data_IF_946349036759
#
_entry.id   IF_946349036759
#
_cell.length_a   1.000
_cell.length_b   1.000
_cell.length_c   1.000
_cell.angle_alpha   90.00
_cell.angle_beta   90.00
_cell.angle_gamma   90.00
#
_symmetry.space_group_name_H-M   'P 1'
#
loop_
_entity.id
_entity.type
_entity.pdbx_description
1 polymer ?
#
# COMPACT_ATOMS: atom_id res chain seq x y z
N UNK A 1 -34.19 38.04 -10.23
CA UNK A 1 -34.56 36.69 -9.97
C UNK A 1 -33.67 36.20 -9.03
N UNK A 2 -33.99 35.47 -7.50
CA UNK A 2 -33.36 35.21 -6.64
C UNK A 2 -32.87 33.60 -6.88
N UNK A 3 -31.98 32.89 -6.87
CA UNK A 3 -31.17 31.97 -6.79
C UNK A 3 -31.60 31.46 -5.40
N UNK A 4 -31.96 30.37 -5.19
CA UNK A 4 -31.75 29.85 -3.21
C UNK A 4 -30.36 29.30 -3.36
N UNK A 5 -29.36 29.12 -2.39
CA UNK A 5 -28.27 28.37 -2.06
C UNK A 5 -29.12 27.20 -1.22
N UNK A 6 -28.68 25.68 -1.39
CA UNK A 6 -29.58 25.19 -0.63
C UNK A 6 -28.17 24.74 0.29
N UNK A 7 -28.60 24.94 1.58
CA UNK A 7 -27.95 24.90 2.66
C UNK A 7 -27.72 22.62 2.76
N UNK A 8 -25.95 22.07 2.95
CA UNK A 8 -25.83 20.80 3.12
C UNK A 8 -26.12 20.96 4.69
N UNK A 9 -27.24 20.19 5.10
CA UNK A 9 -27.25 19.76 6.47
C UNK A 9 -27.97 18.27 6.81
N UNK A 10 -27.36 17.22 7.69
CA UNK A 10 -27.71 15.86 7.71
C UNK A 10 -26.58 15.31 8.51
N UNK A 11 -26.51 14.68 9.33
CA UNK A 11 -26.88 14.60 10.83
C UNK A 11 -26.02 14.38 11.49
N UNK A 12 -25.56 15.03 12.68
CA UNK A 12 -25.10 13.76 14.25
C UNK A 12 -26.13 12.79 14.49
N UNK A 13 -25.67 11.50 14.30
CA UNK A 13 -26.15 10.34 15.41
C UNK A 13 -26.19 10.87 16.91
N UNK A 14 -27.68 10.71 17.07
CA UNK A 14 -27.77 10.95 18.63
C UNK A 14 -26.86 10.46 19.88
N UNK A 15 -27.12 10.98 20.60
CA UNK A 15 -26.32 10.55 21.97
C UNK A 15 -27.24 9.49 23.03
N UNK A 16 -26.87 8.88 23.46
CA UNK A 16 -27.72 7.44 23.82
C UNK A 16 -28.76 8.44 24.99
N UNK A 17 -29.80 7.96 25.09
CA UNK A 17 -30.83 8.23 26.11
C UNK A 17 -30.71 7.12 27.33
N UNK A 18 -29.80 7.59 28.58
CA UNK A 18 -29.66 6.64 29.54
C UNK A 18 -31.36 6.56 30.16
N UNK A 19 -31.85 5.17 30.55
CA UNK A 19 -33.11 5.06 31.41
C UNK A 19 -33.59 5.41 32.75
N UNK A 20 -33.86 6.33 32.66
CA UNK A 20 -34.31 7.37 34.33
C UNK A 20 -35.39 5.82 34.75
N UNK A 21 -34.18 5.37 35.75
CA UNK A 21 -34.89 4.14 36.68
C UNK A 21 -35.73 5.12 37.64
N UNK A 22 -36.87 4.94 38.15
CA UNK A 22 -38.05 5.69 38.89
C UNK A 22 -37.34 4.69 40.23
N UNK A 23 -36.49 4.91 41.09
CA UNK A 23 -36.06 4.40 42.35
C UNK A 23 -36.82 5.40 43.69
N UNK A 24 -38.05 4.26 44.38
CA UNK A 24 -38.59 4.71 45.05
C UNK A 24 -37.58 5.65 46.47
N UNK A 25 -37.74 6.45 46.82
CA UNK A 25 -36.79 7.22 48.62
C UNK A 25 -37.34 6.35 49.78
N UNK A 26 -36.70 5.41 49.82
CA UNK A 26 -36.49 4.69 51.14
C UNK A 26 -34.90 5.17 52.17
N UNK A 27 -35.25 5.54 53.24
CA UNK A 27 -33.82 6.70 54.02
C UNK A 27 -33.33 4.98 54.81
N UNK A 28 -31.77 4.59 54.60
CA UNK A 28 -31.08 3.75 55.15
C UNK A 28 -29.79 3.90 54.80
N UNK A 29 -28.91 4.30 56.04
CA UNK A 29 -27.73 4.17 56.45
C UNK A 29 -26.80 2.93 56.38
N UNK A 30 -26.00 2.41 55.49
CA UNK A 30 -24.69 2.48 55.98
C UNK A 30 -23.33 2.26 54.87
N UNK A 31 -22.24 2.53 55.39
CA UNK A 31 -21.26 2.91 54.59
C UNK A 31 -20.72 1.55 54.01
N UNK A 32 -20.17 1.40 52.73
CA UNK A 32 -18.72 0.86 51.69
C UNK A 32 -18.27 1.89 51.27
N UNK A 33 -16.86 1.78 51.55
CA UNK A 33 -15.25 1.69 50.37
C UNK A 33 -15.33 2.14 49.59
N UNK A 34 -15.08 3.24 48.92
CA UNK A 34 -14.59 3.78 47.47
C UNK A 34 -13.64 2.86 46.92
N UNK A 35 -13.83 1.97 46.52
CA UNK A 35 -13.32 1.31 45.56
C UNK A 35 -13.28 1.72 43.86
N UNK A 36 -12.25 2.82 43.88
CA UNK A 36 -12.63 3.34 42.57
C UNK A 36 -12.45 2.24 41.20
N UNK A 37 -13.65 2.34 40.20
CA UNK A 37 -13.22 1.23 39.24
C UNK A 37 -12.63 1.56 38.39
N UNK A 38 -11.90 0.33 38.44
CA UNK A 38 -10.72 0.46 37.61
C UNK A 38 -11.00 0.36 36.36
N UNK A 39 -11.14 1.27 35.78
CA UNK A 39 -11.25 1.51 33.72
C UNK A 39 -10.34 0.18 33.82
N UNK A 40 -10.63 -0.46 33.91
CA UNK A 40 -9.61 -2.31 32.37
C UNK A 40 -10.21 -1.07 31.27
N UNK A 41 -9.20 -1.05 30.07
CA UNK A 41 -9.17 -1.17 28.73
C UNK A 41 -8.57 -2.06 28.45
N UNK A 42 -9.59 -3.40 28.86
CA UNK A 42 -9.33 -4.68 28.12
C UNK A 42 -9.88 -3.84 26.20
N UNK A 43 -8.89 -3.27 25.70
CA UNK A 43 -8.64 -3.23 24.34
C UNK A 43 -7.66 -4.37 23.87
N UNK A 44 -7.75 -5.58 24.07
CA UNK A 44 -7.00 -6.20 22.52
C UNK A 44 -7.83 -5.46 21.37
N UNK A 45 -7.48 -4.42 20.43
CA UNK A 45 -7.78 -3.96 19.07
C UNK A 45 -7.59 -5.43 18.28
N UNK A 46 -9.27 -5.49 17.99
CA UNK A 46 -9.08 -6.49 16.77
C UNK A 46 -8.83 -5.99 15.89
N UNK A 47 -7.68 -5.86 15.24
CA UNK A 47 -7.17 -5.08 13.82
C UNK A 47 -7.62 -5.48 12.94
N UNK A 48 -9.04 -6.23 13.16
CA UNK A 48 -9.87 -6.45 11.35
C UNK A 48 -10.73 -5.16 11.26
N UNK A 49 -10.18 -4.88 10.26
CA UNK A 49 -11.32 -3.49 9.46
C UNK A 49 -13.31 -3.91 10.00
N UNK A 50 -13.72 -3.00 10.29
CA UNK A 50 -15.10 -2.90 10.87
C UNK A 50 -15.85 -3.14 9.49
N UNK A 51 -15.57 -2.02 8.58
CA UNK A 51 -16.30 -2.32 7.12
C UNK A 51 -15.43 -3.00 5.89
N UNK A 52 -15.18 -4.08 5.64
CA UNK A 52 -14.47 -4.52 4.36
C UNK A 52 -15.53 -3.96 2.77
N UNK A 53 -14.74 -3.05 1.92
CA UNK A 53 -15.59 -3.10 0.73
C UNK A 53 -14.44 -3.96 -0.62
N UNK A 54 -14.87 -4.61 -0.46
CA UNK A 54 -14.27 -5.51 -2.15
C UNK A 54 -15.00 -5.52 -3.33
N UNK A 55 -13.93 -4.96 -4.42
CA UNK A 55 -14.33 -4.01 -5.78
C UNK A 55 -13.76 -5.46 -6.90
N UNK A 56 -14.53 -6.33 -7.17
CA UNK A 56 -14.24 -7.09 -8.52
C UNK A 56 -14.03 -6.47 -9.66
N UNK A 57 -13.12 -5.89 -10.36
CA UNK A 57 -13.52 -5.48 -11.71
C UNK A 57 -13.75 -6.61 -12.67
N UNK A 58 -14.50 -6.22 -13.56
CA UNK A 58 -14.71 -6.86 -14.88
C UNK A 58 -13.95 -6.73 -16.26
N UNK A 59 -13.62 -7.83 -17.42
CA UNK A 59 -12.91 -6.67 -18.94
C UNK A 59 -13.59 -6.10 -19.49
N UNK A 60 -15.45 -5.99 -19.26
CA UNK A 60 -16.14 -4.85 -19.94
C UNK A 60 -16.55 -3.58 -19.01
N UNK A 61 -15.62 -3.53 -18.25
CA UNK A 61 -15.25 -1.70 -17.74
C UNK A 61 -16.57 -1.90 -16.75
N UNK A 62 -17.07 -2.77 -16.13
CA UNK A 62 -18.24 -2.77 -14.97
C UNK A 62 -16.97 -3.61 -13.85
N UNK A 63 -17.90 -3.13 -12.45
CA UNK A 63 -17.02 -3.50 -11.03
C UNK A 63 -18.41 -4.45 -10.49
N UNK A 64 -18.25 -5.63 -9.63
CA UNK A 64 -19.04 -6.02 -8.85
C UNK A 64 -18.73 -5.42 -7.57
N UNK A 65 -19.39 -5.26 -6.54
CA UNK A 65 -19.29 -4.55 -5.50
C UNK A 65 -19.49 -5.37 -4.09
N UNK A 66 -18.75 -5.97 -3.03
CA UNK A 66 -19.21 -6.93 -2.12
C UNK A 66 -18.47 -5.89 -0.80
N UNK A 67 -19.51 -5.34 -0.24
CA UNK A 67 -19.66 -4.99 1.09
C UNK A 67 -20.09 -5.65 2.08
N UNK A 68 -19.30 -5.56 3.38
CA UNK A 68 -19.40 -6.32 4.72
C UNK A 68 -19.22 -5.44 5.93
N UNK A 69 -20.24 -5.11 6.66
CA UNK A 69 -19.90 -4.58 7.94
C UNK A 69 -20.54 -5.36 9.21
N UNK A 70 -19.17 -5.23 10.24
CA UNK A 70 -18.99 -6.50 10.67
C UNK A 70 -20.16 -5.42 12.35
N UNK A 71 -20.51 -6.71 13.02
CA UNK A 71 -21.09 -5.72 14.66
C UNK A 71 -20.53 -7.04 15.69
N UNK A 72 -19.97 -6.69 16.51
CA UNK A 72 -19.59 -7.15 18.00
C UNK A 72 -20.99 -7.83 18.57
N UNK A 73 -21.54 -8.61 19.01
CA UNK A 73 -22.79 -9.04 19.64
C UNK A 73 -22.59 -9.65 20.90
N UNK A 74 -21.58 -9.06 21.94
CA UNK A 74 -21.45 -9.54 23.32
C UNK A 74 -22.61 -10.35 24.31
N UNK A 75 -23.59 -9.58 23.59
CA UNK A 75 -25.08 -9.61 24.32
C UNK A 75 -26.01 -10.97 23.83
N UNK A 76 -26.43 -11.90 24.36
CA UNK A 76 -27.35 -12.93 23.81
C UNK A 76 -28.82 -11.88 23.24
N UNK A 77 -29.26 -10.87 24.14
CA UNK A 77 -30.27 -9.66 23.60
C UNK A 77 -29.56 -8.54 21.82
N UNK A 78 -28.44 -8.49 22.24
CA UNK A 78 -28.02 -7.94 21.01
C UNK A 78 -27.80 -8.92 19.69
N UNK A 79 -27.69 -10.18 20.11
CA UNK A 79 -27.95 -10.83 18.83
C UNK A 79 -29.29 -10.92 18.13
N UNK A 80 -29.96 -11.45 19.33
CA UNK A 80 -31.44 -11.37 18.93
C UNK A 80 -32.30 -10.33 18.41
N UNK A 81 -31.29 -8.80 19.16
CA UNK A 81 -32.05 -7.53 18.07
C UNK A 81 -31.21 -7.63 16.41
N UNK A 82 -29.85 -7.57 16.36
CA UNK A 82 -29.10 -7.98 15.24
C UNK A 82 -29.86 -9.12 14.20
N UNK A 83 -30.24 -9.97 14.36
CA UNK A 83 -31.07 -10.78 13.71
C UNK A 83 -32.27 -10.66 12.95
N UNK A 84 -33.57 -9.42 13.61
CA UNK A 84 -34.26 -8.93 13.47
C UNK A 84 -33.93 -7.62 12.50
N UNK A 85 -32.63 -6.69 12.61
CA UNK A 85 -32.38 -5.77 11.74
C UNK A 85 -31.96 -6.37 10.59
N UNK A 86 -31.79 -7.51 10.48
CA UNK A 86 -30.83 -9.08 9.57
C UNK A 86 -31.96 -8.76 8.60
N UNK A 87 -33.15 -9.71 9.35
CA UNK A 87 -33.93 -10.31 8.39
C UNK A 87 -34.50 -8.55 7.40
N UNK A 88 -34.84 -7.29 8.44
CA UNK A 88 -35.30 -6.67 7.51
C UNK A 88 -33.98 -5.63 6.46
N UNK A 89 -32.82 -5.99 6.97
CA UNK A 89 -32.16 -5.66 6.11
C UNK A 89 -31.93 -6.73 4.45
N UNK A 90 -32.01 -7.88 4.79
CA UNK A 90 -32.22 -8.88 3.96
C UNK A 90 -34.17 -8.56 3.18
N UNK A 91 -34.59 -7.96 3.45
CA UNK A 91 -35.90 -7.72 2.53
C UNK A 91 -35.75 -6.41 2.14
N UNK A 92 -34.70 -5.24 2.12
CA UNK A 92 -34.40 -4.25 1.41
C UNK A 92 -35.51 -2.74 2.34
N UNK A 93 -36.04 -3.40 3.11
CA UNK A 93 -36.69 -2.46 4.02
C UNK A 93 -36.16 -1.68 4.92
N UNK A 94 -35.11 -2.07 5.11
CA UNK A 94 -33.77 -1.14 6.62
C UNK A 94 -33.10 0.01 5.65
N UNK A 95 -33.36 1.23 6.58
CA UNK A 95 -32.35 2.19 6.32
C UNK A 95 -30.95 1.84 7.07
N UNK A 96 -30.79 0.64 7.65
CA UNK A 96 -29.94 0.72 8.50
C UNK A 96 -28.37 -0.65 8.36
N UNK A 97 -27.05 0.28 7.98
CA UNK A 97 -26.55 -0.44 7.50
C UNK A 97 -25.73 0.21 6.28
N UNK A 98 -24.59 -0.71 5.10
CA UNK A 98 -24.65 -0.37 3.80
C UNK A 98 -25.46 -0.47 2.97
N UNK A 99 -26.11 0.36 2.20
CA UNK A 99 -27.26 0.83 1.20
C UNK A 99 -26.66 0.83 0.29
N UNK A 100 -26.93 0.16 -1.17
CA UNK A 100 -26.87 0.73 -2.77
C UNK A 100 -27.29 2.04 -2.40
N UNK A 101 -28.18 2.71 -2.08
CA UNK A 101 -28.73 3.78 -2.12
C UNK A 101 -27.46 4.95 -1.70
N UNK A 102 -26.98 4.66 -1.18
CA UNK A 102 -25.39 5.92 -0.88
C UNK A 102 -24.71 5.52 -2.03
N UNK A 103 -24.17 4.46 -2.76
CA UNK A 103 -23.35 4.21 -3.48
C UNK A 103 -24.15 5.04 -5.28
N UNK A 104 -25.35 4.76 -4.92
CA UNK A 104 -26.23 5.08 -6.42
C UNK A 104 -25.88 7.12 -6.38
N UNK A 105 -25.98 7.52 -5.39
CA UNK A 105 -25.46 9.17 -4.79
C UNK A 105 -24.05 9.30 -5.68
N UNK A 106 -23.12 8.52 -5.42
CA UNK A 106 -21.61 8.79 -5.84
C UNK A 106 -21.55 8.23 -6.86
N UNK A 107 -22.15 7.60 -7.40
CA UNK A 107 -22.61 7.26 -8.98
C UNK A 107 -22.79 8.25 -9.84
N UNK A 108 -23.76 8.79 -9.46
CA UNK A 108 -24.65 9.80 -9.86
C UNK A 108 -23.28 11.17 -10.22
N UNK A 109 -22.87 11.00 -9.22
CA UNK A 109 -21.43 12.58 -9.25
C UNK A 109 -20.64 12.05 -9.63
N UNK A 110 -19.79 10.72 -10.30
CA UNK A 110 -18.79 9.94 -10.70
C UNK A 110 -19.84 10.49 -12.36
N UNK A 111 -20.81 10.38 -12.63
CA UNK A 111 -21.19 10.08 -13.62
C UNK A 111 -20.85 11.54 -14.44
N UNK A 112 -21.51 13.14 -13.39
CA UNK A 112 -21.27 13.91 -13.99
C UNK A 112 -20.34 14.25 -14.03
N UNK A 113 -18.98 13.76 -13.23
CA UNK A 113 -17.81 14.88 -12.89
C UNK A 113 -17.03 14.17 -14.38
N UNK A 114 -17.05 12.49 -14.68
CA UNK A 114 -16.29 11.98 -15.69
C UNK A 114 -17.11 12.09 -17.19
N UNK A 115 -18.53 12.13 -17.36
CA UNK A 115 -18.97 12.25 -18.66
C UNK A 115 -19.57 10.95 -18.70
N UNK A 116 -19.19 10.30 -17.97
CA UNK A 116 -19.85 8.75 -18.26
C UNK A 116 -20.50 8.61 -17.26
N UNK A 117 -21.79 7.80 -18.19
CA UNK A 117 -23.01 7.25 -17.78
C UNK A 117 -22.89 5.91 -16.81
N UNK A 118 -22.82 6.31 -15.34
CA UNK A 118 -22.57 4.97 -14.55
C UNK A 118 -23.72 4.60 -13.66
N UNK A 119 -23.84 3.67 -13.10
CA UNK A 119 -25.53 3.22 -12.68
C UNK A 119 -24.81 2.19 -11.77
N UNK A 120 -25.84 1.83 -10.33
CA UNK A 120 -25.88 0.75 -9.49
C UNK A 120 -26.79 -0.19 -9.93
N UNK A 121 -26.39 -1.33 -9.93
CA UNK A 121 -27.76 -2.35 -10.57
C UNK A 121 -27.65 -3.41 -9.75
N UNK A 122 -28.77 -4.32 -9.72
CA UNK A 122 -28.91 -5.67 -8.84
C UNK A 122 -28.47 -5.66 -7.20
N UNK A 123 -28.66 -4.58 -6.44
CA UNK A 123 -28.55 -4.71 -5.21
C UNK A 123 -28.97 -5.68 -4.50
N UNK A 124 -28.48 -6.53 -3.77
CA UNK A 124 -29.06 -7.82 -2.93
C UNK A 124 -28.26 -7.38 -1.68
N UNK A 125 -28.93 -7.92 -0.69
CA UNK A 125 -28.67 -7.95 0.90
C UNK A 125 -28.57 -8.90 1.17
N UNK A 126 -27.80 -9.21 2.12
CA UNK A 126 -27.27 -10.36 3.17
C UNK A 126 -27.15 -10.21 4.56
N UNK A 127 -27.56 -11.16 5.69
CA UNK A 127 -26.96 -11.00 7.00
C UNK A 127 -26.68 -12.49 7.33
N UNK A 128 -25.39 -12.67 8.20
CA UNK A 128 -25.17 -13.44 8.61
C UNK A 128 -24.72 -13.04 10.51
N UNK A 129 -24.92 -14.38 11.24
CA UNK A 129 -24.54 -14.16 12.55
C UNK A 129 -23.74 -15.66 13.14
N UNK A 130 -22.47 -15.53 14.07
CA UNK A 130 -21.53 -16.08 13.99
C UNK A 130 -21.72 -15.99 15.31
N UNK A 131 -22.40 -16.84 16.22
CA UNK A 131 -22.52 -16.84 17.60
C UNK A 131 -21.54 -17.69 18.44
N UNK A 132 -20.89 -18.28 17.66
CA UNK A 132 -19.61 -18.51 18.20
C UNK A 132 -17.90 -17.87 18.23
N UNK A 133 -18.35 -16.67 17.63
CA UNK A 133 -17.46 -15.51 17.19
C UNK A 133 -18.11 -14.15 18.24
N UNK A 134 -19.19 -14.21 18.72
CA UNK A 134 -20.08 -13.09 18.72
C UNK A 134 -20.12 -11.99 18.06
N UNK A 135 -20.61 -12.53 16.59
CA UNK A 135 -20.11 -11.44 15.37
C UNK A 135 -21.38 -11.61 14.59
N UNK A 136 -22.31 -10.22 14.58
CA UNK A 136 -23.36 -10.40 12.90
C UNK A 136 -22.19 -9.28 11.73
N UNK A 137 -22.89 -10.05 10.17
CA UNK A 137 -22.39 -9.05 9.53
C UNK A 137 -23.51 -9.14 8.63
N UNK A 138 -23.50 -7.96 8.53
CA UNK A 138 -24.45 -7.37 7.03
C UNK A 138 -23.60 -7.32 6.02
N UNK A 139 -24.24 -7.57 4.67
CA UNK A 139 -23.53 -8.05 3.06
C UNK A 139 -24.79 -7.38 2.34
N UNK A 140 -23.70 -6.05 1.35
CA UNK A 140 -24.51 -5.45 0.56
C UNK A 140 -23.68 -5.73 -0.80
N UNK A 141 -24.56 -6.31 -1.83
CA UNK A 141 -23.96 -6.86 -3.34
C UNK A 141 -24.26 -6.00 -4.08
N UNK A 142 -23.64 -5.64 -5.41
CA UNK A 142 -24.25 -4.76 -6.28
C UNK A 142 -23.39 -4.67 -7.38
N UNK A 143 -24.36 -4.52 -8.33
CA UNK A 143 -22.71 -4.07 -10.13
C UNK A 143 -22.61 -2.78 -9.98
N UNK A 144 -21.33 -2.10 -10.44
CA UNK A 144 -21.33 -0.35 -10.81
C UNK A 144 -21.40 -0.63 -12.29
N UNK A 145 -22.21 0.19 -12.82
CA UNK A 145 -21.71 -0.03 -14.63
C UNK A 145 -20.71 1.04 -15.20
N UNK A 146 -20.03 0.42 -16.14
CA UNK A 146 -18.76 1.24 -16.88
C UNK A 146 -17.81 2.29 -15.34
N UNK A 147 -17.76 1.66 -14.52
CA UNK A 147 -16.96 1.42 -13.19
C UNK A 147 -15.24 2.04 -14.19
N UNK A 148 -14.85 1.98 -14.85
CA UNK A 148 -13.44 1.95 -15.51
C UNK A 148 -13.45 2.05 -16.96
N UNK A 149 -12.66 2.74 -16.97
CA UNK A 149 -12.45 4.24 -18.11
C UNK A 149 -11.45 3.13 -19.12
N UNK A 150 -12.30 2.55 -20.64
CA UNK A 150 -11.34 2.03 -21.38
C UNK A 150 -9.81 3.14 -22.21
N UNK A 151 -8.97 2.53 -22.44
CA UNK A 151 -7.73 3.42 -22.94
C UNK A 151 -7.78 2.99 -24.28
N UNK A 152 -6.90 3.94 -25.22
CA UNK A 152 -6.87 4.13 -26.50
C UNK A 152 -6.13 3.13 -26.49
N UNK A 153 -5.09 2.25 -26.43
CA UNK A 153 -4.87 0.57 -26.22
C UNK A 153 -5.66 -0.32 -26.18
N UNK A 154 -6.94 -0.74 -25.80
CA UNK A 154 -7.68 -1.34 -25.39
C UNK A 154 -7.95 -2.02 -24.11
N UNK A 155 -6.96 -0.88 -23.21
CA UNK A 155 -6.60 -1.53 -21.93
C UNK A 155 -7.64 -1.21 -20.89
N UNK A 156 -7.88 -1.07 -19.54
CA UNK A 156 -8.42 -0.51 -18.64
C UNK A 156 -8.08 0.58 -17.81
N UNK A 157 -8.69 1.51 -17.39
CA UNK A 157 -8.31 2.78 -16.47
C UNK A 157 -9.01 2.70 -15.02
N UNK A 158 -8.45 2.63 -14.00
CA UNK A 158 -9.32 3.14 -12.61
C UNK A 158 -8.91 3.95 -11.83
N UNK A 159 -9.49 5.41 -11.73
CA UNK A 159 -9.11 6.20 -11.10
C UNK A 159 -10.12 7.59 -10.76
N UNK A 160 -10.63 7.62 -12.10
CA UNK A 160 -11.40 8.96 -12.18
C UNK A 160 -13.07 9.15 -12.17
N UNK A 161 -13.55 7.61 -11.34
CA UNK A 161 -14.29 7.42 -10.67
C UNK A 161 -14.11 7.27 -9.29
N UNK A 162 -12.99 7.70 -8.26
CA UNK A 162 -12.60 7.96 -7.13
C UNK A 162 -12.83 9.60 -6.77
N UNK A 163 -12.54 10.57 -7.89
CA UNK A 163 -12.67 11.76 -7.97
C UNK A 163 -14.22 12.52 -7.37
N UNK A 164 -13.75 13.31 -6.82
CA UNK A 164 -15.29 14.01 -5.99
C UNK A 164 -15.05 15.45 -6.81
N UNK A 165 -16.20 16.43 -7.49
CA UNK A 165 -16.31 17.26 -7.77
C UNK A 165 -15.69 18.33 -6.55
N UNK A 166 -15.24 18.67 -6.56
CA UNK A 166 -14.90 20.32 -5.74
C UNK A 166 -15.36 21.42 -5.96
N UNK A 167 -16.46 22.07 -5.70
CA UNK A 167 -16.91 23.48 -6.58
C UNK A 167 -16.04 24.35 -5.98
N UNK A 168 -15.75 24.12 -4.75
CA UNK A 168 -14.98 25.48 -3.95
C UNK A 168 -13.87 25.12 -4.06
N UNK A 169 -13.05 24.34 -3.74
CA UNK A 169 -11.38 23.98 -3.50
C UNK A 169 -10.65 23.54 -4.56
N UNK A 170 -9.68 24.43 -4.44
CA UNK A 170 -8.75 24.33 -5.27
C UNK A 170 -8.03 22.90 -5.88
N UNK A 171 -7.64 21.81 -4.71
CA UNK A 171 -7.66 20.63 -4.83
C UNK A 171 -8.78 19.67 -4.98
N UNK A 172 -8.38 18.58 -6.18
CA UNK A 172 -9.21 17.59 -6.62
C UNK A 172 -9.34 16.51 -4.71
N UNK A 173 -10.61 16.12 -4.36
CA UNK A 173 -10.94 15.36 -3.26
C UNK A 173 -10.86 13.85 -3.94
N UNK A 174 -10.87 13.08 -3.08
CA UNK A 174 -11.15 11.35 -3.68
C UNK A 174 -12.44 11.46 -2.48
N UNK A 175 -13.28 10.55 -2.90
CA UNK A 175 -13.97 9.66 -1.44
C UNK A 175 -13.32 8.63 -1.12
N UNK A 176 -11.72 8.22 -1.42
CA UNK A 176 -11.03 6.76 -0.22
C UNK A 176 -10.48 8.15 0.71
N UNK A 177 -10.20 9.27 0.48
CA UNK A 177 -9.99 9.83 1.77
C UNK A 177 -11.02 10.28 2.82
N UNK A 178 -12.24 9.59 2.47
CA UNK A 178 -13.23 9.89 3.24
C UNK A 178 -13.18 8.59 4.13
N UNK A 179 -12.40 7.66 3.61
CA UNK A 179 -12.66 5.80 4.32
C UNK A 179 -12.08 6.39 6.09
N UNK A 180 -12.93 6.11 6.98
CA UNK A 180 -12.41 5.39 8.33
C UNK A 180 -11.50 4.53 8.62
N UNK A 181 -10.68 4.96 9.89
CA UNK A 181 -9.75 3.85 9.81
C UNK A 181 -9.66 2.75 10.02
N UNK A 182 -11.24 1.92 10.52
CA UNK A 182 -11.95 0.80 10.47
C UNK A 182 -12.49 0.47 9.09
N UNK A 183 -12.12 1.51 8.15
CA UNK A 183 -12.15 0.69 6.72
C UNK A 183 -11.29 0.26 6.17
N UNK A 184 -11.87 -0.81 5.03
CA UNK A 184 -10.97 -1.64 4.03
C UNK A 184 -11.45 -1.61 2.50
N UNK A 185 -10.43 -1.05 1.70
CA UNK A 185 -10.56 -1.10 0.29
C UNK A 185 -9.88 -2.31 -0.62
N UNK A 186 -10.75 -3.36 -0.92
CA UNK A 186 -9.83 -4.53 -1.72
C UNK A 186 -10.61 -4.26 -3.49
N UNK A 187 -9.26 -4.43 -4.29
CA UNK A 187 -9.33 -4.23 -5.71
C UNK A 187 -8.99 -4.99 -6.25
N UNK A 188 -9.62 -6.10 -6.38
CA UNK A 188 -9.15 -7.18 -7.55
C UNK A 188 -9.31 -6.87 -8.54
N UNK A 189 -7.71 -6.98 -9.48
CA UNK A 189 -7.59 -6.82 -10.80
C UNK A 189 -9.00 -7.91 -11.89
N UNK A 190 -9.27 -7.34 -13.18
CA UNK A 190 -9.80 -7.78 -13.86
C UNK A 190 -9.28 -9.21 -14.59
N UNK A 191 -10.45 -9.94 -14.46
CA UNK A 191 -9.62 -11.39 -15.31
C UNK A 191 -9.01 -11.06 -16.48
N UNK A 192 -8.13 -11.48 -17.16
CA UNK A 192 -7.45 -12.05 -18.05
C UNK A 192 -6.72 -10.52 -18.40
N UNK A 193 -5.99 -9.85 -17.23
CA UNK A 193 -5.75 -8.29 -17.27
C UNK A 193 -4.79 -8.40 -16.24
N UNK A 194 -3.77 -7.27 -16.44
CA UNK A 194 -2.22 -7.59 -15.61
C UNK A 194 -2.38 -6.08 -15.01
N UNK A 195 -1.82 -5.77 -13.72
CA UNK A 195 -1.92 -4.69 -13.13
C UNK A 195 -0.54 -3.65 -14.25
N UNK A 196 -0.64 -2.49 -14.74
CA UNK A 196 0.64 -2.68 -15.58
C UNK A 196 1.08 -0.98 -14.80
N UNK A 197 0.52 -0.26 -14.58
CA UNK A 197 1.02 1.10 -13.52
C UNK A 197 -0.40 1.82 -12.05
N UNK A 198 0.74 1.38 -11.30
CA UNK A 198 0.00 2.48 -10.05
C UNK A 198 0.63 3.60 -9.55
N UNK A 199 -0.04 4.64 -9.37
CA UNK A 199 0.52 5.94 -9.27
C UNK A 199 0.87 6.22 -7.97
N UNK A 200 0.15 5.42 -7.02
CA UNK A 200 1.27 5.02 -5.69
C UNK A 200 1.43 3.74 -4.88
N UNK A 201 2.34 3.84 -3.76
CA UNK A 201 2.78 2.40 -3.36
C UNK A 201 1.47 1.99 -2.55
N UNK A 202 0.85 1.22 -3.38
CA UNK A 202 -0.13 0.45 -2.60
C UNK A 202 0.05 -1.19 -2.31
N UNK A 203 -0.52 -1.04 -1.05
CA UNK A 203 -0.19 -3.06 -0.91
C UNK A 203 -0.57 -3.63 -1.90
N UNK A 204 -0.12 -4.67 -2.43
CA UNK A 204 -0.57 -5.26 -3.55
C UNK A 204 -0.39 -6.62 -3.06
N UNK A 205 -1.71 -7.75 -2.62
CA UNK A 205 -1.69 -9.06 -2.90
C UNK A 205 -2.39 -10.20 -2.96
N UNK A 206 -1.95 -11.00 -3.91
CA UNK A 206 -2.79 -11.98 -4.73
C UNK A 206 -3.39 -11.08 -5.68
N UNK A 207 -2.88 -10.67 -6.50
CA UNK A 207 -3.25 -9.71 -8.49
C UNK A 207 -4.58 -8.40 -7.41
N UNK A 208 -4.54 -8.59 -6.03
CA UNK A 208 -5.17 -7.52 -5.67
C UNK A 208 -4.49 -6.44 -4.81
N UNK A 209 -5.02 -5.32 -4.96
CA UNK A 209 -4.81 -3.63 -4.37
C UNK A 209 -5.77 -3.11 -2.95
N UNK A 210 -4.89 -3.32 -2.09
CA UNK A 210 -5.30 -2.92 -0.50
C UNK A 210 -5.26 -1.83 -0.01
N UNK A 211 -5.87 -1.12 0.61
CA UNK A 211 -6.08 0.58 0.74
C UNK A 211 -6.74 0.59 1.83
N UNK A 212 -6.34 0.56 3.47
CA UNK A 212 -6.65 0.51 4.76
C UNK A 212 -7.20 2.34 5.02
N UNK A 213 -7.79 2.31 5.25
CA UNK A 213 -8.26 3.67 5.94
C UNK A 213 -7.58 4.44 7.22
N UNK A 214 -7.51 5.42 7.19
CA UNK A 214 -7.93 6.89 6.33
C UNK A 214 -6.60 6.89 5.74
N UNK A 215 -6.49 7.20 4.23
CA UNK A 215 -5.72 7.54 3.09
C UNK A 215 -5.64 8.79 2.80
N UNK A 216 -4.54 9.03 2.32
CA UNK A 216 -4.03 10.96 1.80
C UNK A 216 -4.48 10.74 0.24
N UNK A 217 -5.27 10.07 -0.03
CA UNK A 217 -5.77 10.45 -1.75
C UNK A 217 -6.12 12.09 -1.77
N UNK A 218 -5.43 12.84 -1.82
CA UNK A 218 -5.67 14.08 -1.93
C UNK A 218 -4.56 14.65 -3.17
N UNK A 219 -5.01 16.16 -3.57
CA UNK A 219 -4.06 16.12 -4.56
C UNK A 219 -3.78 15.31 -6.04
N UNK A 220 -2.51 16.10 -5.94
CA UNK A 220 -1.41 14.83 -6.48
C UNK A 220 -1.32 13.44 -6.64
N UNK A 221 -1.61 13.13 -5.36
CA UNK A 221 -1.50 11.33 -4.83
C UNK A 221 -2.92 10.74 -4.99
N UNK A 222 -3.75 11.33 -6.54
CA UNK A 222 -4.16 10.19 -7.39
C UNK A 222 -4.16 9.09 -7.42
N UNK A 223 -4.94 8.25 -6.79
CA UNK A 223 -5.08 6.37 -6.64
C UNK A 223 -5.05 6.63 -8.52
N UNK A 224 -4.26 5.90 -9.59
CA UNK A 224 -5.04 5.46 -11.07
C UNK A 224 -3.84 4.32 -11.32
N UNK A 225 -5.09 3.84 -11.66
CA UNK A 225 -4.22 2.70 -11.91
C UNK A 225 -5.07 1.99 -13.38
N UNK A 226 -3.81 1.39 -13.99
CA UNK A 226 -3.67 0.80 -15.85
C UNK A 226 -3.67 -0.39 -15.67
N UNK A 227 -4.61 -1.20 -16.39
CA UNK A 227 -4.96 -2.63 -16.86
C UNK A 227 -4.71 -2.83 -18.34
N UNK A 228 -3.82 -3.59 -18.11
CA UNK A 228 -3.58 -4.44 -20.01
C UNK A 228 -3.85 -5.92 -19.73
N UNK A 229 -4.58 -5.89 -21.22
CA UNK A 229 -5.05 -7.51 -21.52
C UNK A 229 -3.46 -8.28 -20.98
N UNK A 230 -3.55 -9.25 -20.45
CA UNK A 230 -2.46 -10.29 -20.22
C UNK A 230 -2.72 -10.95 -22.06
N UNK A 231 -2.00 -10.16 -23.07
CA UNK A 231 -2.24 -11.50 -24.31
C UNK A 231 -1.57 -12.95 -23.38
N UNK A 232 -2.43 -13.56 -24.14
CA UNK A 232 -2.73 -15.24 -23.18
C UNK A 232 -1.22 -15.30 -23.15
N UNK A 233 -1.11 -15.66 -22.08
CA UNK A 233 0.37 -16.09 -21.78
C UNK A 233 0.69 -17.54 -22.03
N UNK A 234 0.69 -17.49 -23.41
CA UNK A 234 0.60 -18.48 -24.10
C UNK A 234 1.19 -20.04 -23.23
N UNK A 235 -0.46 -20.61 -22.48
CA UNK A 235 -0.09 -21.71 -21.92
C UNK A 235 1.07 -22.66 -22.28
N UNK A 236 2.22 -22.71 -22.41
CA UNK A 236 2.60 -23.76 -22.80
C UNK A 236 2.35 -25.15 -22.59
N UNK A 237 1.76 -25.75 -24.02
CA UNK A 237 0.62 -26.57 -23.31
C UNK A 237 1.42 -28.00 -22.79
N UNK A 238 1.47 -28.09 -21.61
CA UNK A 238 2.35 -29.28 -20.87
C UNK A 238 2.25 -30.62 -21.50
N UNK A 239 0.85 -30.89 -22.59
CA UNK A 239 0.28 -31.65 -23.22
C UNK A 239 2.08 -32.12 -24.75
N UNK A 240 2.15 -30.43 -25.04
CA UNK A 240 3.34 -30.59 -25.77
C UNK A 240 4.94 -31.40 -25.25
N UNK A 241 5.04 -30.91 -23.51
CA UNK A 241 6.18 -31.43 -22.83
C UNK A 241 5.80 -33.35 -22.92
N UNK A 242 4.49 -33.60 -22.46
CA UNK A 242 4.60 -35.17 -22.43
C UNK A 242 4.40 -35.79 -24.01
N UNK A 243 3.92 -34.79 -25.30
CA UNK A 243 4.19 -35.64 -26.58
C UNK A 243 5.78 -35.21 -27.28
N UNK A 244 6.31 -34.38 -26.62
CA UNK A 244 8.49 -34.00 -27.37
C UNK A 244 9.21 -34.83 -26.17
N UNK A 245 8.95 -34.82 -24.82
CA UNK A 245 9.63 -35.81 -24.58
C UNK A 245 10.64 -37.32 -24.83
N UNK A 246 9.18 -37.67 -25.06
CA UNK A 246 9.09 -39.08 -25.40
C UNK A 246 10.02 -39.14 -27.40
N UNK A 247 9.94 -37.90 -28.02
CA UNK A 247 10.82 -37.96 -29.37
C UNK A 247 11.91 -37.76 -29.07
N UNK A 248 12.20 -37.08 -28.22
CA UNK A 248 13.37 -36.38 -27.69
C UNK A 248 14.27 -37.78 -26.93
N UNK A 249 13.98 -38.50 -26.34
CA UNK A 249 14.42 -39.73 -25.86
C UNK A 249 14.56 -40.98 -26.76
N UNK A 250 13.55 -41.00 -27.64
CA UNK A 250 13.60 -41.96 -28.79
C UNK A 250 14.59 -41.66 -29.34
N UNK A 251 14.93 -40.29 -30.04
CA UNK A 251 15.88 -39.69 -30.96
C UNK A 251 17.40 -39.55 -29.84
N UNK A 252 17.30 -39.64 -29.00
CA UNK A 252 18.80 -39.88 -27.95
C UNK A 252 18.92 -41.66 -27.99
N UNK A 253 18.20 -42.22 -27.93
CA UNK A 253 18.12 -43.72 -27.47
C UNK A 253 18.98 -44.14 -29.49
N UNK A 254 18.44 -43.69 -30.27
CA UNK A 254 18.22 -43.96 -31.45
C UNK A 254 19.58 -44.06 -32.02
N UNK A 255 20.15 -42.42 -31.32
CA UNK A 255 21.40 -42.03 -31.62
C UNK A 255 22.72 -42.62 -30.72
N UNK A 256 22.29 -43.02 -29.45
CA UNK A 256 23.07 -43.68 -28.81
C UNK A 256 22.85 -45.51 -29.32
N UNK A 257 22.40 -46.00 -29.88
CA UNK A 257 22.51 -47.58 -31.00
C UNK A 257 23.31 -47.46 -31.94
N UNK A 258 23.01 -46.17 -33.14
CA UNK A 258 24.19 -46.13 -33.86
C UNK A 258 25.79 -45.81 -33.61
N UNK A 259 25.62 -45.19 -32.33
CA UNK A 259 27.07 -44.72 -32.19
C UNK A 259 28.06 -45.99 -31.02
N UNK A 260 27.02 -46.52 -30.28
CA UNK A 260 27.29 -48.31 -29.99
C UNK A 260 27.86 -49.29 -31.35
N UNK A 261 26.66 -49.12 -32.15
CA UNK A 261 27.01 -50.44 -33.47
C UNK A 261 28.27 -49.72 -34.10
N UNK A 262 28.78 -48.30 -34.13
CA UNK A 262 30.08 -47.57 -34.91
C UNK A 262 31.55 -48.22 -34.09
N UNK A 263 31.55 -48.18 -32.75
CA UNK A 263 32.19 -48.46 -31.85
C UNK A 263 32.23 -49.86 -31.76
N UNK A 264 32.04 -50.75 -32.80
CA UNK A 264 31.57 -52.27 -32.47
C UNK A 264 32.73 -52.57 -33.81
N UNK A 265 33.05 -52.12 -34.38
CA UNK A 265 34.32 -52.87 -34.93
C UNK A 265 36.10 -52.76 -34.92
N UNK A 266 36.70 -53.33 -34.45
CA UNK A 266 38.05 -52.87 -33.77
C UNK A 266 38.64 -53.57 -32.92
N UNK A 267 38.65 -55.12 -32.90
CA UNK A 267 39.63 -56.27 -32.06
C UNK A 267 40.91 -55.92 -31.58
N UNK A 268 40.87 -55.74 -30.76
CA UNK A 268 42.67 -55.94 -30.04
C UNK A 268 43.39 -56.95 -30.44
N UNK A 269 44.75 -56.98 -31.30
CA UNK A 269 45.40 -57.97 -30.95
C UNK A 269 46.82 -57.40 -31.30
N UNK A 270 47.67 -57.45 -30.15
CA UNK A 270 49.19 -58.35 -29.96
C UNK A 270 50.16 -57.14 -30.07
N UNK A 271 50.84 -56.75 -29.21
CA UNK A 271 52.68 -56.98 -28.94
C UNK A 271 53.28 -56.42 -29.83
N UNK A 272 53.98 -55.59 -29.11
CA UNK A 272 55.67 -55.18 -29.85
C UNK A 272 55.90 -53.91 -29.37
N UNK A 273 57.12 -53.29 -28.89
CA UNK A 273 58.09 -52.50 -28.56
C UNK A 273 59.11 -52.27 -30.34
N UNK A 274 59.63 -51.37 -30.60
CA UNK A 274 60.20 -50.08 -29.14
C UNK A 274 59.90 -48.44 -30.31
N UNK A 275 60.30 -47.52 -29.67
CA UNK A 275 61.14 -47.01 -28.90
C UNK A 275 61.74 -45.93 -29.57
N UNK A 276 61.35 -44.02 -29.22
CA UNK A 276 62.26 -43.05 -29.06
C UNK A 276 61.43 -41.95 -28.05
N UNK A 277 62.26 -41.41 -27.49
CA UNK A 277 62.34 -40.61 -26.09
C UNK A 277 62.15 -39.58 -25.79
N UNK A 278 61.38 -39.33 -24.63
CA UNK A 278 61.38 -38.62 -23.43
C UNK A 278 61.46 -37.40 -23.17
N UNK A 279 61.35 -36.58 -22.17
CA UNK A 279 60.89 -34.84 -22.37
C UNK A 279 62.46 -34.84 -20.87
N UNK A 280 62.53 -33.31 -20.86
CA UNK A 280 62.74 -32.12 -20.32
C UNK A 280 64.61 -32.20 -19.76
N UNK A 281 64.74 -31.02 -19.59
CA UNK A 281 64.13 -29.87 -18.84
C UNK A 281 65.10 -28.33 -18.99
N UNK A 282 64.64 -27.15 -18.48
CA UNK A 282 65.24 -25.95 -17.47
C UNK A 282 65.25 -24.98 -17.89
N UNK A 283 65.10 -23.70 -16.49
CA UNK A 283 65.32 -22.52 -16.79
C UNK A 283 64.92 -20.77 -17.00
N UNK A 284 64.66 -20.98 -15.83
CA UNK A 284 65.02 -18.98 -15.76
C UNK A 284 63.78 -17.83 -16.47
N UNK A 285 63.33 -16.54 -15.89
CA UNK A 285 63.90 -16.23 -14.67
C UNK A 285 63.78 -14.69 -14.56
N UNK A 286 63.24 -13.64 -14.25
CA UNK A 286 63.49 -12.29 -13.77
C UNK A 286 62.70 -11.72 -13.74
N UNK A 287 62.41 -10.64 -12.98
CA UNK A 287 61.19 -9.33 -12.75
C UNK A 287 61.96 -7.94 -12.97
N UNK A 288 60.82 -7.03 -13.28
CA UNK A 288 61.38 -5.83 -12.64
C UNK A 288 60.70 -4.05 -13.89
N UNK A 289 60.07 -3.29 -13.21
CA UNK A 289 60.03 -2.09 -13.22
C UNK A 289 59.06 -1.79 -15.02
N UNK A 290 58.26 -0.46 -15.05
CA UNK A 290 58.34 0.37 -13.98
C UNK A 290 58.07 1.73 -15.63
N UNK A 291 57.15 2.78 -14.87
CA UNK A 291 57.52 3.98 -16.05
C UNK A 291 56.81 4.65 -17.12
N UNK A 292 55.48 5.64 -16.51
CA UNK A 292 55.31 6.91 -17.03
C UNK A 292 55.59 7.50 -17.84
N UNK A 293 55.05 8.04 -18.89
CA UNK A 293 54.87 9.40 -19.62
C UNK A 293 54.26 9.73 -20.65
N UNK A 294 53.43 10.63 -20.22
CA UNK A 294 53.38 12.07 -20.34
C UNK A 294 52.97 12.68 -22.04
N UNK A 295 51.67 13.53 -22.26
CA UNK A 295 51.81 14.82 -22.73
C UNK A 295 50.95 14.56 -23.82
N UNK A 296 50.66 16.28 -24.53
CA UNK A 296 49.08 16.13 -24.96
C UNK A 296 49.69 17.10 -26.53
N UNK A 297 48.70 18.29 -27.25
CA UNK A 297 47.39 18.44 -26.72
C UNK A 297 46.22 18.67 -28.00
N UNK A 298 44.98 19.32 -28.35
CA UNK A 298 44.51 19.85 -29.80
C UNK A 298 42.81 19.33 -29.67
N UNK A 299 42.31 20.35 -30.26
CA UNK A 299 41.93 21.80 -29.98
C UNK A 299 40.21 22.04 -30.21
N UNK A 300 40.14 23.31 -29.53
CA UNK A 300 38.52 24.10 -30.13
C UNK A 300 37.58 23.33 -31.27
N UNK A 301 36.02 23.56 -30.63
CA UNK A 301 35.91 25.23 -30.58
C UNK A 301 34.02 25.49 -29.57
N UNK A 302 34.15 26.98 -29.19
CA UNK A 302 32.88 27.27 -28.32
C UNK A 302 32.42 28.07 -29.87
N UNK A 303 31.15 28.76 -29.90
CA UNK A 303 30.47 29.65 -28.91
C UNK A 303 29.53 29.60 -28.03
N UNK A 304 29.13 30.57 -27.11
CA UNK A 304 29.38 31.69 -27.10
C UNK A 304 27.69 32.06 -27.83
N UNK A 305 26.66 32.87 -27.09
CA UNK A 305 26.04 33.53 -25.86
C UNK A 305 24.78 33.53 -25.65
N UNK A 306 23.96 33.74 -24.56
CA UNK A 306 24.24 34.93 -24.19
C UNK A 306 22.74 35.11 -22.63
N UNK A 307 23.04 35.60 -21.76
CA UNK A 307 22.78 35.91 -20.58
C UNK A 307 22.27 37.65 -20.10
N UNK A 308 20.87 37.49 -19.35
CA UNK A 308 20.68 38.41 -18.77
C UNK A 308 19.33 38.29 -17.99
N UNK A 309 19.83 38.54 -16.58
CA UNK A 309 19.67 38.99 -15.43
C UNK A 309 18.26 39.90 -15.73
N UNK A 310 17.45 40.03 -14.90
CA UNK A 310 16.81 40.34 -13.78
C UNK A 310 16.24 40.78 -12.35
N UNK A 311 16.62 41.14 -11.45
CA UNK A 311 16.68 41.13 -9.70
C UNK A 311 15.70 42.16 -9.66
N UNK A 312 15.16 42.39 -8.12
CA UNK A 312 14.12 41.49 -7.76
C UNK A 312 13.09 43.18 -7.43
N UNK A 313 11.84 42.52 -6.49
CA UNK A 313 11.27 43.92 -5.40
C UNK A 313 10.67 42.87 -4.67
N UNK A 314 10.71 43.38 -3.43
CA UNK A 314 10.74 43.23 -2.17
C UNK A 314 9.02 42.85 -1.65
N UNK A 315 8.39 42.01 -0.75
CA UNK A 315 7.76 42.34 0.26
C UNK A 315 7.77 41.73 1.19
N UNK A 316 7.72 41.88 2.89
CA UNK A 316 8.19 41.55 3.81
C UNK A 316 6.95 40.50 4.50
N UNK A 317 7.62 39.33 5.04
CA UNK A 317 7.12 38.64 6.27
C UNK A 317 7.93 37.49 6.96
N UNK A 318 8.16 37.68 8.27
CA UNK A 318 8.55 36.41 8.79
C UNK A 318 9.70 35.91 8.56
N UNK A 319 10.84 36.19 8.55
CA UNK A 319 11.90 35.25 8.96
C UNK A 319 11.94 34.43 10.39
N UNK A 320 11.99 33.38 9.90
CA UNK A 320 12.46 32.01 10.96
C UNK A 320 13.99 32.06 10.80
N UNK A 321 14.64 31.83 11.94
CA UNK A 321 16.05 32.23 11.57
C UNK A 321 16.34 30.91 11.42
N UNK A 322 17.21 30.68 9.99
CA UNK A 322 18.02 29.88 9.33
C UNK A 322 19.50 29.97 10.24
N UNK A 323 19.51 29.31 11.48
CA UNK A 323 20.67 28.76 11.57
C UNK A 323 21.31 27.79 10.67
N UNK A 324 22.76 28.15 10.40
CA UNK A 324 23.15 27.56 9.55
C UNK A 324 23.75 26.10 10.44
N UNK A 325 22.87 24.87 9.74
CA UNK A 325 23.03 23.87 10.08
C UNK A 325 24.60 23.15 10.13
N UNK A 326 25.26 23.71 9.40
CA UNK A 326 26.66 22.84 8.85
C UNK A 326 27.48 23.69 10.25
N UNK A 327 27.43 24.40 11.44
CA UNK A 327 27.97 24.98 12.24
C UNK A 327 27.88 24.09 13.76
N UNK A 328 27.13 23.49 13.41
CA UNK A 328 26.52 22.59 14.52
C UNK A 328 27.01 21.01 14.83
N UNK A 329 27.42 20.89 16.01
CA UNK A 329 27.75 19.48 15.97
C UNK A 329 26.64 18.48 15.30
N UNK A 330 27.40 17.27 14.96
CA UNK A 330 26.63 15.80 14.30
C UNK A 330 25.10 15.92 15.92
N UNK A 331 25.04 16.05 16.65
CA UNK A 331 24.46 15.48 18.00
C UNK A 331 23.17 17.06 17.96
N UNK A 332 23.91 18.17 17.81
CA UNK A 332 22.82 19.57 17.91
C UNK A 332 22.19 19.50 16.77
N UNK A 333 22.63 18.65 15.74
CA UNK A 333 21.99 19.06 14.00
C UNK A 333 20.89 17.95 14.21
N UNK A 334 20.85 16.95 14.89
CA UNK A 334 19.74 15.62 15.43
C UNK A 334 18.89 16.55 15.75
N UNK A 335 19.54 17.31 17.36
CA UNK A 335 18.51 17.42 18.43
C UNK A 335 17.18 18.40 17.30
N UNK A 336 18.17 19.74 16.79
CA UNK A 336 17.88 20.74 16.17
C UNK A 336 16.66 20.25 15.12
N UNK A 337 16.65 18.84 14.32
CA UNK A 337 16.44 18.11 13.64
C UNK A 337 14.75 18.19 14.42
N UNK A 338 15.00 17.02 15.18
CA UNK A 338 13.92 16.75 16.34
C UNK A 338 12.83 18.08 16.61
N UNK A 339 13.06 18.68 16.86
CA UNK A 339 12.51 19.98 17.67
C UNK A 339 11.74 20.60 16.78
N UNK A 340 12.81 20.92 15.23
CA UNK A 340 11.55 21.27 14.65
C UNK A 340 10.69 20.35 14.17
N UNK A 341 10.77 19.11 14.01
CA UNK A 341 9.53 18.37 13.38
C UNK A 341 8.90 17.32 14.84
N UNK A 342 8.53 18.73 15.93
CA UNK A 342 7.72 18.51 17.01
C UNK A 342 8.59 17.38 17.83
N UNK A 343 9.87 17.23 18.26
CA UNK A 343 10.58 17.00 19.48
C UNK A 343 10.87 14.92 18.68
N UNK A 344 10.16 14.52 17.91
CA UNK A 344 10.08 13.36 17.53
C UNK A 344 10.34 13.32 15.95
N UNK A 345 10.99 12.17 15.32
CA UNK A 345 11.36 11.61 13.60
C UNK A 345 11.66 10.22 13.52
N UNK A 346 11.58 9.68 12.60
CA UNK A 346 12.33 8.23 12.40
C UNK A 346 13.38 8.45 11.80
N UNK A 347 13.97 7.20 12.28
CA UNK A 347 15.26 7.32 11.75
C UNK A 347 15.62 7.62 10.43
N UNK A 348 15.35 7.24 9.66
CA UNK A 348 14.84 6.98 7.99
C UNK A 348 14.83 8.50 7.66
N UNK A 349 14.54 9.47 8.39
CA UNK A 349 14.44 11.19 7.99
C UNK A 349 15.70 11.59 8.09
N UNK A 350 16.23 11.01 9.42
CA UNK A 350 16.95 11.65 9.71
C UNK A 350 18.30 11.53 8.87
N UNK A 351 18.05 9.94 8.23
CA UNK A 351 19.45 10.25 7.46
C UNK A 351 19.24 11.06 5.67
N UNK A 352 17.65 11.17 5.50
CA UNK A 352 17.26 11.55 4.49
C UNK A 352 17.99 13.34 4.71
N UNK A 353 17.61 14.03 5.35
CA UNK A 353 17.76 15.46 5.99
C UNK A 353 19.15 15.79 6.03
N UNK A 354 19.69 14.66 6.74
CA UNK A 354 20.94 14.99 7.05
C UNK A 354 22.45 14.41 5.73
N UNK A 355 21.51 13.84 4.63
CA UNK A 355 22.48 12.90 3.92
C UNK A 355 22.98 12.36 4.42
N UNK A 356 23.43 11.61 5.73
CA UNK A 356 24.19 10.74 6.09
C UNK A 356 24.01 9.61 5.70
N UNK A 357 25.23 8.54 5.74
CA UNK A 357 24.76 7.13 5.29
C UNK A 357 23.78 6.68 6.76
N UNK A 358 23.20 5.43 6.96
CA UNK A 358 22.32 4.34 7.94
C UNK A 358 23.40 4.27 9.06
N UNK A 359 24.59 3.92 8.79
CA UNK A 359 25.52 3.33 9.30
C UNK A 359 25.85 4.47 10.32
N UNK A 360 26.58 5.05 9.95
CA UNK A 360 27.17 7.23 10.86
C UNK A 360 25.65 7.52 11.57
N UNK A 361 24.56 7.52 11.43
CA UNK A 361 23.10 7.51 11.95
C UNK A 361 22.51 6.41 12.82
N UNK A 362 23.03 5.42 12.81
CA UNK A 362 22.79 4.44 13.71
C UNK A 362 23.75 4.64 14.93
N UNK A 363 25.13 4.61 14.64
CA UNK A 363 26.39 4.81 15.61
C UNK A 363 25.95 6.28 16.67
N UNK A 364 25.89 7.32 15.99
CA UNK A 364 25.22 8.66 16.62
C UNK A 364 24.29 8.82 17.29
N UNK A 365 23.23 8.04 16.93
CA UNK A 365 21.52 7.78 17.66
C UNK A 365 22.11 7.01 19.20
N UNK A 366 22.55 5.95 18.45
CA UNK A 366 23.24 4.95 19.70
C UNK A 366 23.96 5.72 20.55
N UNK A 367 25.06 6.59 20.32
CA UNK A 367 25.92 7.39 21.60
C UNK A 367 24.95 8.27 22.02
N UNK A 368 23.86 9.02 21.62
CA UNK A 368 22.70 10.10 21.78
C UNK A 368 22.19 9.48 23.14
N UNK A 369 21.71 8.41 22.64
CA UNK A 369 20.46 7.37 23.36
C UNK A 369 21.30 6.91 25.14
N UNK A 370 22.73 6.23 24.79
CA UNK A 370 23.74 6.30 26.18
C UNK A 370 23.52 7.47 26.51
N UNK A 371 23.88 8.59 26.08
CA UNK A 371 23.85 9.57 26.79
C UNK A 371 22.42 10.62 28.13
N UNK A 372 21.69 9.87 26.93
CA UNK A 372 20.15 10.34 27.94
C UNK A 372 19.71 10.99 26.71
N UNK A 373 20.26 11.80 25.61
CA UNK A 373 19.80 13.33 24.89
C UNK A 373 18.49 12.41 23.89
N UNK A 374 18.40 11.39 23.49
CA UNK A 374 17.48 11.38 22.74
C UNK A 374 16.89 9.62 22.97
N UNK A 375 15.32 8.93 23.33
CA UNK A 375 14.98 8.26 23.42
C UNK A 375 14.72 7.31 21.92
N UNK A 376 15.12 6.13 22.15
CA UNK A 376 14.63 5.04 20.74
C UNK A 376 13.70 4.14 21.02
N UNK A 377 12.34 4.72 20.22
CA UNK A 377 11.44 3.36 20.09
C UNK A 377 10.96 2.56 18.95
N UNK A 378 11.26 1.44 19.17
CA UNK A 378 11.18 0.67 17.81
C UNK A 378 9.62 0.69 17.38
N UNK A 379 9.47 1.30 16.09
CA UNK A 379 7.85 1.08 15.17
C UNK A 379 8.28 0.21 13.87
N UNK A 380 7.38 -0.67 14.44
CA UNK A 380 7.84 -1.96 13.24
C UNK A 380 8.93 -2.09 12.94
N UNK A 381 9.38 -1.85 11.72
CA UNK A 381 10.80 -2.17 11.31
C UNK A 381 11.41 -1.04 10.91
N UNK A 382 11.24 -0.33 11.66
CA UNK A 382 11.60 1.21 11.43
C UNK A 382 11.96 2.00 13.34
N UNK A 383 12.95 2.54 13.33
CA UNK A 383 13.06 3.17 15.12
C UNK A 383 12.55 4.58 14.97
N UNK A 384 11.53 4.86 15.70
CA UNK A 384 11.18 6.46 15.91
C UNK A 384 12.33 6.66 17.20
N UNK A 385 12.90 8.10 16.88
CA UNK A 385 13.84 9.02 17.91
C UNK A 385 12.71 9.81 18.22
N UNK A 386 13.04 10.05 19.40
CA UNK A 386 12.64 11.56 20.48
C UNK A 386 13.18 12.25 21.30
N UNK A 387 13.02 13.43 21.29
CA UNK A 387 13.76 14.08 22.80
C UNK A 387 12.93 13.51 24.13
N UNK A 388 14.36 13.12 25.04
CA UNK A 388 13.77 13.50 25.91
C UNK A 388 12.40 14.22 26.74
N UNK A 389 11.79 13.63 27.86
CA UNK A 389 10.21 14.38 27.91
C UNK A 389 11.10 15.56 29.36
N UNK A 390 11.35 16.85 28.59
CA UNK A 390 12.13 17.63 29.98
C UNK A 390 10.96 17.88 31.10
N UNK A 391 11.10 16.60 31.99
CA UNK A 391 10.59 16.76 33.21
C UNK A 391 10.86 17.95 34.04
N UNK A 392 10.55 19.44 33.50
CA UNK A 392 10.39 20.58 34.26
C UNK A 392 10.28 20.26 36.22
N UNK A 393 11.01 19.54 36.63
CA UNK A 393 11.12 19.36 38.46
C UNK A 393 10.82 21.09 39.19
#
# INVERSE_FOLDING_TARGET
>A
MRIPALVVALLLVFSGVAPVAAGTAGSGSLGAESAAPQAQVDGTLDDSPRTVMRVFLQDDGDARWHVEVRYELDEPNETAAFERIGQEYESGESDTGVTAELFRRIAERASESTGREMRIQNATYDYSVDRSAGTGTLTAEFGWTNFLRETENGGLALGDVFVLPSAESEEPQTWLSLMSADQRLVIETPPGYATNTTSIRVKQQNNAIIIDGPSKFEGEDSLVVTYRPTEDAQEIPWDLVVGGGVVAALLFLVAAVIFRWQSGTGTGAGGGRPGEPSPTPDAGGGASDGGVGAGPPAQTDEPTVERADEEPDADESEAEEEVDLSLLSDEERVEHLLERNGGRMKQANIVKETGWSDAKVSQLLSAMADEGRVNKLRLGRENLISLPDDGSD
#
